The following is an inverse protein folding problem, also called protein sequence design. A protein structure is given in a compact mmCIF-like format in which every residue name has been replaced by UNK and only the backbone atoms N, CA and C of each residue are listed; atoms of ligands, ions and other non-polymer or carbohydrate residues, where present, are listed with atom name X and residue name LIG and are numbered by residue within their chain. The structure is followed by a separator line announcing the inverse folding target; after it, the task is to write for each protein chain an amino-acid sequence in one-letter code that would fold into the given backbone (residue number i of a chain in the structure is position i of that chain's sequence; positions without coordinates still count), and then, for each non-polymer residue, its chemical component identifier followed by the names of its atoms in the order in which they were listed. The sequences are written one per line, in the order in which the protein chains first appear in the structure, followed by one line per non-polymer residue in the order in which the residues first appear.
data_IF_120450342118
#
_entry.id   IF_120450342118
#
_cell.length_a   1.000
_cell.length_b   1.000
_cell.length_c   1.000
_cell.angle_alpha   90.00
_cell.angle_beta   90.00
_cell.angle_gamma   90.00
#
_symmetry.space_group_name_H-M   'P 1'
#
loop_
_entity.id
_entity.type
_entity.pdbx_description
1 polymer ?
#
# COMPACT_ATOMS: atom_id res chain seq x y z
N UNK A 1 -7.03 -10.98 -56.97
CA UNK A 1 -7.09 -11.69 -55.90
C UNK A 1 -6.37 -11.32 -54.89
N UNK A 2 -5.31 -10.58 -54.65
CA UNK A 2 -4.56 -9.79 -53.64
C UNK A 2 -4.58 -9.37 -52.88
N UNK A 3 -5.59 -8.05 -53.63
CA UNK A 3 -6.51 -7.04 -52.94
C UNK A 3 -7.63 -7.61 -52.13
N UNK A 4 -8.30 -8.31 -52.56
CA UNK A 4 -9.35 -9.21 -51.72
C UNK A 4 -8.93 -10.02 -50.47
N UNK A 5 -7.45 -10.41 -50.72
CA UNK A 5 -6.79 -11.14 -48.93
C UNK A 5 -6.46 -9.65 -48.15
N UNK A 6 -5.66 -8.46 -48.74
CA UNK A 6 -5.13 -7.59 -48.37
C UNK A 6 -6.70 -7.07 -47.56
N UNK A 7 -7.85 -6.72 -47.68
CA UNK A 7 -8.75 -6.34 -47.14
C UNK A 7 -9.50 -7.39 -46.16
N UNK A 8 -9.37 -8.19 -46.41
CA UNK A 8 -10.16 -9.92 -45.55
C UNK A 8 -9.19 -9.79 -44.36
N UNK A 9 -7.73 -9.36 -44.58
CA UNK A 9 -6.71 -9.55 -43.46
C UNK A 9 -6.93 -8.40 -42.14
N UNK A 10 -7.18 -7.50 -42.81
CA UNK A 10 -7.44 -5.77 -41.90
C UNK A 10 -9.05 -6.30 -41.49
N UNK A 11 -9.73 -6.86 -42.15
CA UNK A 11 -11.15 -6.59 -41.73
C UNK A 11 -11.10 -7.76 -40.55
N UNK A 12 -10.30 -9.01 -40.43
CA UNK A 12 -9.29 -9.99 -39.04
C UNK A 12 -9.28 -8.90 -38.25
N UNK A 13 -7.94 -8.67 -38.56
CA UNK A 13 -7.46 -7.83 -37.78
C UNK A 13 -7.89 -6.85 -36.62
N UNK A 14 -9.14 -6.13 -37.32
CA UNK A 14 -9.95 -5.27 -37.00
C UNK A 14 -10.88 -6.12 -36.13
N UNK A 15 -11.68 -6.86 -36.42
CA UNK A 15 -12.47 -7.69 -35.75
C UNK A 15 -12.13 -8.18 -34.86
N UNK A 16 -10.49 -8.89 -34.71
CA UNK A 16 -10.10 -9.69 -33.77
C UNK A 16 -9.59 -8.51 -31.99
N UNK A 17 -9.46 -7.22 -32.50
CA UNK A 17 -8.83 -5.62 -31.72
C UNK A 17 -10.48 -5.28 -31.05
N UNK A 18 -11.28 -5.54 -31.72
CA UNK A 18 -12.55 -4.69 -31.69
C UNK A 18 -12.99 -5.09 -30.32
N UNK A 19 -13.34 -6.16 -29.69
CA UNK A 19 -13.51 -5.99 -28.51
C UNK A 19 -12.55 -5.55 -27.35
N UNK A 20 -11.61 -5.78 -27.22
CA UNK A 20 -10.04 -5.07 -26.26
C UNK A 20 -10.32 -3.51 -26.67
N UNK A 21 -10.64 -2.86 -27.53
CA UNK A 21 -11.18 -1.28 -27.47
C UNK A 21 -12.06 -1.08 -27.31
N UNK A 22 -12.92 -1.75 -27.42
CA UNK A 22 -14.44 -1.32 -26.51
C UNK A 22 -14.33 -1.70 -25.17
N UNK A 23 -13.68 -2.51 -24.55
CA UNK A 23 -13.57 -2.81 -22.92
C UNK A 23 -12.36 -1.83 -22.25
N UNK A 24 -11.36 -1.11 -22.80
CA UNK A 24 -10.67 -0.34 -22.57
C UNK A 24 -11.42 0.76 -22.56
N UNK A 25 -12.14 1.45 -24.12
CA UNK A 25 -12.80 2.57 -23.94
C UNK A 25 -14.09 2.71 -22.50
N UNK A 26 -14.61 1.85 -22.44
CA UNK A 26 -15.45 1.11 -21.00
C UNK A 26 -15.47 1.74 -19.79
N UNK A 27 -13.51 0.86 -19.67
CA UNK A 27 -12.89 1.07 -17.96
C UNK A 27 -13.09 2.74 -18.30
N UNK A 28 -12.40 3.84 -19.57
CA UNK A 28 -12.68 4.96 -18.79
C UNK A 28 -14.18 5.78 -18.70
N UNK A 29 -15.17 4.99 -19.03
CA UNK A 29 -16.22 5.57 -19.35
C UNK A 29 -16.86 5.89 -17.71
N UNK A 30 -16.29 5.12 -17.11
CA UNK A 30 -16.97 5.47 -15.37
C UNK A 30 -15.95 6.48 -14.70
N UNK A 31 -16.63 7.39 -14.64
CA UNK A 31 -16.26 8.30 -13.39
C UNK A 31 -16.46 8.40 -12.07
N UNK A 32 -17.55 7.47 -12.09
CA UNK A 32 -17.99 7.98 -10.90
C UNK A 32 -17.33 6.94 -9.37
N UNK A 33 -15.68 6.87 -9.38
CA UNK A 33 -15.50 6.41 -7.92
C UNK A 33 -14.91 7.09 -7.47
N UNK A 34 -16.23 7.68 -6.44
CA UNK A 34 -16.47 8.01 -5.53
C UNK A 34 -15.54 7.70 -4.55
N UNK A 35 -13.94 8.41 -4.74
CA UNK A 35 -13.19 8.48 -3.25
C UNK A 35 -13.93 8.75 -2.18
N UNK A 36 -13.66 7.31 -1.27
CA UNK A 36 -14.03 7.58 0.16
C UNK A 36 -13.04 8.50 0.65
N UNK A 37 -13.38 9.24 1.38
CA UNK A 37 -12.85 10.57 2.10
C UNK A 37 -12.85 10.12 3.47
N UNK A 38 -14.07 9.70 4.27
CA UNK A 38 -14.72 9.59 5.62
C UNK A 38 -14.45 7.66 5.70
N UNK A 39 -13.02 7.67 6.66
CA UNK A 39 -12.50 6.63 7.20
C UNK A 39 -13.10 6.79 8.74
N UNK A 40 -13.75 7.19 8.94
CA UNK A 40 -14.48 7.04 10.49
C UNK A 40 -16.29 6.44 10.81
N UNK A 41 -16.65 6.68 10.05
CA UNK A 41 -18.13 5.59 9.59
C UNK A 41 -18.12 4.70 8.27
N UNK A 42 -18.36 3.31 8.87
CA UNK A 42 -18.70 2.62 8.20
C UNK A 42 -19.93 2.61 7.54
N UNK A 43 -19.62 3.41 6.24
CA UNK A 43 -20.58 3.32 5.16
C UNK A 43 -20.57 2.55 4.02
N UNK A 44 -21.60 1.68 3.50
CA UNK A 44 -22.00 1.16 2.59
C UNK A 44 -21.51 1.93 1.54
N UNK A 45 -20.24 0.96 0.77
CA UNK A 45 -20.05 1.20 -0.65
C UNK A 45 -21.17 1.14 -1.47
N UNK A 46 -21.46 1.91 -2.35
CA UNK A 46 -22.25 2.21 -3.62
C UNK A 46 -22.02 1.36 -4.78
N UNK A 47 -23.32 0.12 -4.76
CA UNK A 47 -23.51 -0.76 -4.98
C UNK A 47 -22.34 -0.70 -6.70
N UNK A 48 -21.33 -1.65 -6.83
CA UNK A 48 -20.59 -1.77 -7.76
C UNK A 48 -21.20 -1.48 -9.04
N UNK A 49 -20.93 -0.67 -9.86
CA UNK A 49 -21.85 -0.47 -11.68
C UNK A 49 -21.94 -1.91 -11.95
N UNK A 50 -23.30 -1.92 -12.50
CA UNK A 50 -23.70 -3.26 -12.73
C UNK A 50 -23.60 -3.81 -14.52
N UNK A 51 -22.30 -3.99 -14.51
CA UNK A 51 -22.07 -4.09 -15.96
C UNK A 51 -21.19 -5.07 -16.72
N UNK A 52 -21.77 -5.20 -17.65
CA UNK A 52 -21.98 -6.68 -18.23
C UNK A 52 -20.81 -6.88 -19.06
N UNK A 53 -20.17 -5.99 -19.35
CA UNK A 53 -19.06 -5.88 -20.18
C UNK A 53 -17.71 -6.51 -19.32
N UNK A 54 -17.92 -5.75 -18.07
CA UNK A 54 -16.79 -6.28 -17.09
C UNK A 54 -16.63 -7.88 -16.87
N UNK A 55 -17.87 -8.33 -16.86
CA UNK A 55 -17.72 -9.96 -16.45
C UNK A 55 -17.08 -10.67 -17.84
N UNK A 56 -16.51 -9.79 -18.97
CA UNK A 56 -15.90 -10.69 -20.10
C UNK A 56 -14.44 -10.57 -19.91
N UNK A 57 -14.00 -10.31 -18.45
CA UNK A 57 -12.92 -10.18 -17.87
C UNK A 57 -11.63 -11.13 -18.50
N UNK A 58 -10.83 -10.77 -19.69
CA UNK A 58 -10.26 -11.55 -20.24
C UNK A 58 -8.57 -11.89 -19.65
N UNK A 59 -8.80 -13.04 -19.01
CA UNK A 59 -8.01 -13.82 -18.48
C UNK A 59 -8.01 -13.71 -16.79
N UNK A 60 -8.39 -15.01 -16.52
CA UNK A 60 -8.15 -15.96 -15.14
C UNK A 60 -6.12 -16.14 -14.94
N UNK A 61 -5.89 -15.44 -15.86
CA UNK A 61 -4.31 -16.14 -15.46
C UNK A 61 -3.39 -15.65 -14.40
N UNK A 62 -3.97 -13.81 -14.42
CA UNK A 62 -2.90 -13.47 -13.43
C UNK A 62 -3.70 -13.48 -11.27
N UNK A 63 -4.68 -14.73 -11.41
CA UNK A 63 -4.84 -15.25 -10.18
C UNK A 63 -3.43 -15.07 -9.36
N UNK A 64 -2.95 -13.55 -9.02
CA UNK A 64 -1.97 -13.28 -7.89
C UNK A 64 -1.57 -14.11 -6.64
N UNK A 65 -1.54 -15.20 -6.63
CA UNK A 65 -1.84 -16.00 -5.07
C UNK A 65 -0.59 -15.19 -4.38
N UNK A 66 -0.83 -14.14 -4.00
CA UNK A 66 -0.18 -13.92 -2.45
C UNK A 66 0.37 -14.87 -1.54
N UNK A 67 1.16 -15.63 -1.50
CA UNK A 67 2.13 -16.36 -1.05
C UNK A 67 2.68 -15.64 0.22
N UNK A 68 2.11 -16.00 1.09
CA UNK A 68 2.21 -15.77 2.78
C UNK A 68 3.75 -16.02 3.61
N UNK A 69 4.38 -15.15 3.41
CA UNK A 69 5.76 -15.46 3.89
C UNK A 69 6.05 -15.24 4.95
N UNK A 70 6.17 -16.10 5.75
CA UNK A 70 5.99 -15.69 7.69
C UNK A 70 7.90 -15.11 7.73
N UNK A 71 7.38 -13.89 8.55
CA UNK A 71 8.58 -13.28 8.71
C UNK A 71 9.23 -13.83 9.34
N UNK A 72 10.63 -14.04 9.30
CA UNK A 72 11.68 -14.96 10.54
C UNK A 72 12.03 -13.48 11.54
N UNK A 73 11.59 -13.98 12.65
CA UNK A 73 11.92 -13.01 13.74
C UNK A 73 13.31 -13.19 14.50
N UNK A 74 14.45 -13.10 13.77
CA UNK A 74 15.25 -13.18 14.56
C UNK A 74 15.28 -12.91 16.74
N UNK A 75 15.84 -14.43 16.93
CA UNK A 75 15.66 -14.40 18.73
C UNK A 75 16.75 -13.08 18.86
N UNK A 76 16.70 -11.72 19.62
CA UNK A 76 17.70 -10.98 19.92
C UNK A 76 17.94 -11.43 21.48
N UNK A 77 18.68 -11.88 21.89
CA UNK A 77 19.08 -12.70 23.47
C UNK A 77 18.93 -10.89 24.18
N UNK A 78 18.11 -11.20 25.08
CA UNK A 78 18.02 -9.53 26.38
C UNK A 78 19.41 -9.75 26.93
N UNK A 79 20.19 -8.62 26.51
CA UNK A 79 21.40 -8.25 27.30
C UNK A 79 20.82 -8.29 28.66
N UNK A 80 21.11 -9.40 29.53
CA UNK A 80 20.76 -8.82 31.10
C UNK A 80 21.46 -7.66 31.52
N UNK A 81 21.04 -6.54 31.51
CA UNK A 81 21.39 -5.54 32.42
C UNK A 81 21.64 -5.77 33.86
N UNK A 82 23.42 -6.28 33.97
CA UNK A 82 23.56 -6.25 35.22
C UNK A 82 23.88 -4.55 35.55
N UNK A 83 22.67 -4.22 36.32
CA UNK A 83 22.18 -2.61 36.78
C UNK A 83 23.26 -3.35 38.01
N UNK A 84 24.84 -3.05 38.24
CA UNK A 84 25.43 -2.69 39.02
C UNK A 84 24.92 -1.58 39.40
N UNK A 85 24.19 -1.55 40.97
CA UNK A 85 23.90 0.06 41.34
C UNK A 85 25.32 0.83 41.70
N UNK A 86 25.45 1.72 40.99
CA UNK A 86 26.88 2.50 41.07
C UNK A 86 26.15 3.75 42.14
N UNK A 87 26.16 2.75 43.40
CA UNK A 87 26.34 4.04 44.66
C UNK A 87 27.11 5.22 44.40
N UNK A 88 26.57 6.05 44.31
CA UNK A 88 27.31 7.40 44.46
C UNK A 88 27.49 7.41 46.00
N UNK A 89 28.98 7.17 46.10
CA UNK A 89 29.20 7.46 47.74
C UNK A 89 28.87 8.28 48.16
N UNK A 90 28.27 8.92 49.37
CA UNK A 90 28.01 9.92 50.23
C UNK A 90 29.39 10.84 50.69
N UNK A 91 30.45 10.11 50.40
CA UNK A 91 31.71 10.94 50.42
C UNK A 91 32.41 11.38 49.43
N UNK A 92 31.97 11.16 48.54
CA UNK A 92 32.66 11.53 46.85
C UNK A 92 31.64 13.13 46.68
N UNK A 93 32.90 14.08 46.59
CA UNK A 93 32.36 15.21 46.14
C UNK A 93 31.44 15.19 44.87
N UNK A 94 30.47 15.15 44.30
CA UNK A 94 29.88 15.09 43.00
C UNK A 94 30.15 16.27 42.25
N UNK A 95 30.43 16.19 41.07
CA UNK A 95 31.03 17.22 40.10
C UNK A 95 30.30 18.32 39.74
N UNK A 96 28.40 18.48 40.40
CA UNK A 96 27.94 19.89 40.77
C UNK A 96 27.66 19.89 42.00
N UNK A 97 28.29 19.65 42.80
CA UNK A 97 27.80 20.18 44.60
C UNK A 97 28.66 21.22 44.39
N UNK A 98 29.59 21.91 43.72
CA UNK A 98 29.86 23.26 43.68
C UNK A 98 29.25 24.35 42.68
N UNK A 99 27.99 23.72 41.91
CA UNK A 99 27.39 24.51 41.14
C UNK A 99 26.17 25.09 42.48
N UNK A 100 26.03 26.47 42.14
CA UNK A 100 24.38 27.24 42.60
C UNK A 100 23.26 26.69 41.85
N UNK A 101 22.11 26.41 42.72
CA UNK A 101 21.12 26.37 41.97
C UNK A 101 20.67 26.90 40.65
N UNK A 102 20.37 26.77 39.97
CA UNK A 102 19.79 26.97 38.78
C UNK A 102 19.38 28.28 38.79
N UNK A 103 19.52 29.06 38.18
CA UNK A 103 19.18 30.54 38.69
C UNK A 103 17.84 30.77 37.50
N UNK A 104 16.68 30.53 38.13
CA UNK A 104 15.38 30.98 37.37
C UNK A 104 15.56 32.55 36.77
N UNK A 105 15.03 32.14 35.26
CA UNK A 105 14.77 33.30 34.35
C UNK A 105 13.91 33.16 34.46
N UNK A 106 13.20 34.08 34.98
CA UNK A 106 11.86 34.58 34.64
C UNK A 106 11.52 35.33 33.07
N UNK A 107 11.18 34.42 32.20
CA UNK A 107 10.74 34.81 31.29
C UNK A 107 10.11 36.11 31.01
#
# INVERSE_FOLDING_TARGET
MEIVKEYTLIFFAVALLFPSAVSLSHMFAHQEHEACFDFTETHYHKKTLDCELCDLRSNQLLAFKVENYQFYIPYIPKLRSTDFYQFLSDFQKLPFALRGPPAFVSA
#
